data_IF_941056647585
#
_entry.id   IF_941056647585
#
_cell.length_a   1.000
_cell.length_b   1.000
_cell.length_c   1.000
_cell.angle_alpha   90.00
_cell.angle_beta   90.00
_cell.angle_gamma   90.00
#
_symmetry.space_group_name_H-M   'P 1'
#
loop_
_entity.id
_entity.type
_entity.pdbx_description
1 polymer ?
#
# COMPACT_ATOMS: atom_id res chain seq x y z
N UNK A 1 24.06 9.77 -4.13
CA UNK A 1 23.39 8.73 -3.32
C UNK A 1 22.16 8.89 -3.92
N UNK A 2 21.47 8.21 -4.75
CA UNK A 2 20.40 7.88 -5.63
C UNK A 2 19.44 8.15 -4.91
N UNK A 3 18.38 9.07 -4.31
CA UNK A 3 17.15 8.40 -4.45
C UNK A 3 16.33 7.37 -5.20
N UNK A 4 16.11 6.09 -5.10
CA UNK A 4 15.42 5.34 -6.13
C UNK A 4 14.09 5.63 -5.83
N UNK A 5 13.48 6.80 -6.45
CA UNK A 5 11.60 7.31 -6.69
C UNK A 5 11.58 6.16 -7.29
N UNK A 6 11.86 4.60 -7.35
CA UNK A 6 11.78 3.94 -8.43
C UNK A 6 10.97 2.72 -7.98
N UNK A 7 10.50 2.02 -7.58
CA UNK A 7 9.76 1.23 -7.04
C UNK A 7 8.27 1.23 -6.16
N UNK A 8 7.18 2.14 -6.63
CA UNK A 8 5.93 1.35 -6.63
C UNK A 8 6.05 -0.20 -6.95
N UNK A 9 5.63 -0.58 -6.31
CA UNK A 9 5.73 -2.26 -6.77
C UNK A 9 5.26 -2.12 -8.01
N UNK A 10 5.48 -3.29 -8.80
CA UNK A 10 4.61 -3.89 -10.20
C UNK A 10 3.15 -4.19 -9.55
N UNK A 11 2.87 -4.78 -8.78
CA UNK A 11 1.48 -5.64 -8.68
C UNK A 11 0.69 -4.31 -8.36
N UNK A 12 0.99 -2.99 -7.01
CA UNK A 12 0.03 -1.88 -6.80
C UNK A 12 0.30 -1.20 -8.16
N UNK A 13 0.95 -0.95 -8.83
CA UNK A 13 1.05 -0.06 -10.17
C UNK A 13 0.13 -1.23 -11.37
N UNK A 14 0.16 -2.38 -11.84
CA UNK A 14 -0.68 -2.78 -11.98
C UNK A 14 -2.20 -2.64 -12.01
N UNK A 15 -2.38 -3.13 -10.67
CA UNK A 15 -3.43 -2.77 -9.83
C UNK A 15 -4.65 -1.39 -10.24
N UNK A 16 -3.36 -0.36 -9.89
CA UNK A 16 -4.15 0.97 -10.15
C UNK A 16 -4.03 1.26 -11.61
N UNK A 17 -3.42 1.24 -12.68
CA UNK A 17 -3.86 1.21 -14.13
C UNK A 17 -4.87 0.25 -14.19
N UNK A 18 -5.43 -0.93 -13.77
CA UNK A 18 -6.71 -1.40 -14.02
C UNK A 18 -7.85 -1.13 -13.62
N UNK A 19 -7.82 -0.25 -12.18
CA UNK A 19 -8.78 0.75 -12.01
C UNK A 19 -9.42 2.05 -13.15
N UNK A 20 -8.05 2.18 -13.60
CA UNK A 20 -8.42 3.12 -14.40
C UNK A 20 -9.01 2.53 -15.61
N UNK A 21 -8.56 1.65 -15.97
CA UNK A 21 -8.92 1.13 -17.34
C UNK A 21 -10.39 0.82 -17.08
N UNK A 22 -10.81 0.20 -16.26
CA UNK A 22 -12.42 -0.11 -15.88
C UNK A 22 -13.49 1.15 -15.37
N UNK A 23 -12.36 2.45 -15.51
CA UNK A 23 -13.23 3.74 -15.43
C UNK A 23 -13.37 4.01 -13.64
N UNK A 24 -12.66 3.19 -13.13
CA UNK A 24 -12.39 3.25 -11.44
C UNK A 24 -11.74 3.75 -11.08
N UNK A 25 -11.19 5.03 -11.90
CA UNK A 25 -10.24 5.49 -11.55
C UNK A 25 -10.13 6.38 -10.16
N UNK A 26 -11.51 6.67 -9.56
CA UNK A 26 -11.68 7.74 -8.59
C UNK A 26 -11.19 6.60 -6.87
N UNK A 27 -11.62 5.21 -7.24
CA UNK A 27 -10.75 4.31 -6.06
C UNK A 27 -9.29 4.15 -5.84
N UNK A 28 -8.49 4.82 -6.80
CA UNK A 28 -7.37 4.98 -6.77
C UNK A 28 -6.69 6.09 -5.53
N UNK A 29 -7.71 7.45 -5.68
CA UNK A 29 -7.33 8.03 -4.79
C UNK A 29 -7.93 7.98 -2.75
N UNK A 30 -8.90 6.46 -2.93
CA UNK A 30 -9.40 6.08 -2.01
C UNK A 30 -7.88 5.06 -1.10
N UNK A 31 -7.11 4.76 -2.02
CA UNK A 31 -6.16 3.99 -1.38
C UNK A 31 -5.02 4.42 -1.81
N UNK A 32 -4.76 5.69 -2.04
CA UNK A 32 -3.38 6.37 -1.84
C UNK A 32 -3.33 7.12 -0.53
N UNK A 33 -2.16 6.95 -0.09
CA UNK A 33 -1.66 7.47 1.21
C UNK A 33 -2.33 8.55 1.63
N UNK A 34 -3.06 9.34 2.38
CA UNK A 34 -3.31 10.55 3.20
C UNK A 34 -2.45 10.99 4.20
N UNK A 35 -2.22 12.00 4.44
CA UNK A 35 -1.53 13.10 5.82
C UNK A 35 -1.99 12.06 7.12
N UNK A 36 -3.13 11.51 6.82
CA UNK A 36 -3.36 10.96 8.00
C UNK A 36 -2.64 9.31 8.41
N UNK A 37 -2.73 8.55 7.12
CA UNK A 37 -2.15 7.44 7.25
C UNK A 37 -0.68 7.67 7.95
N UNK A 38 0.31 8.75 7.41
CA UNK A 38 1.44 8.67 8.08
C UNK A 38 1.24 9.39 9.30
N UNK A 39 0.24 9.99 9.80
CA UNK A 39 0.64 10.33 11.20
C UNK A 39 -0.17 9.12 12.23
N UNK A 40 -0.26 8.63 11.52
CA UNK A 40 -0.99 7.02 12.35
C UNK A 40 0.66 6.48 11.94
N UNK A 41 1.30 6.51 10.78
CA UNK A 41 2.42 5.89 10.60
C UNK A 41 3.49 5.94 12.29
N UNK A 42 3.82 7.02 11.87
CA UNK A 42 4.16 8.28 13.51
C UNK A 42 3.70 7.40 15.01
N UNK A 43 2.33 7.47 14.70
CA UNK A 43 2.10 7.19 16.33
C UNK A 43 2.41 5.64 16.63
N UNK A 44 2.68 5.09 15.47
CA UNK A 44 2.91 3.50 15.63
C UNK A 44 5.04 3.29 15.70
N UNK A 45 5.62 4.81 15.97
CA UNK A 45 7.05 4.73 15.61
C UNK A 45 7.21 3.82 17.32
N UNK A 46 8.24 2.71 17.56
CA UNK A 46 8.57 1.42 17.77
C UNK A 46 8.23 0.15 17.93
N UNK A 47 7.22 0.26 17.30
CA UNK A 47 6.25 -0.83 16.88
C UNK A 47 7.44 -1.68 15.38
N UNK A 48 7.44 -2.98 15.80
CA UNK A 48 8.24 -3.56 14.03
C UNK A 48 7.27 -3.06 12.56
N UNK A 49 7.84 -3.36 12.08
CA UNK A 49 7.51 -3.30 10.70
C UNK A 49 6.71 -4.05 10.24
N UNK A 50 6.69 -4.92 10.45
CA UNK A 50 5.33 -6.42 10.23
C UNK A 50 4.28 -5.54 11.00
N UNK A 51 3.87 -5.71 12.37
CA UNK A 51 2.95 -4.81 13.03
C UNK A 51 2.25 -3.11 12.22
N UNK A 52 3.19 -2.64 11.98
CA UNK A 52 2.86 -1.18 10.97
C UNK A 52 2.27 -1.51 9.76
N UNK A 53 2.75 -2.99 8.78
CA UNK A 53 2.11 -3.54 7.40
C UNK A 53 1.10 -3.81 8.05
N UNK A 54 1.04 -5.24 9.16
CA UNK A 54 -0.49 -5.86 8.96
C UNK A 54 -1.60 -4.46 9.27
N UNK A 55 -1.70 -3.72 10.29
CA UNK A 55 -2.30 -3.03 10.41
C UNK A 55 -3.19 -1.57 9.25
N UNK A 56 -2.11 -1.44 8.88
CA UNK A 56 -2.16 -0.89 7.52
C UNK A 56 -3.08 -1.85 6.32
N UNK A 57 -2.25 -2.65 6.31
CA UNK A 57 -3.13 -3.67 4.79
C UNK A 57 -4.31 -4.07 5.87
N UNK A 58 -4.40 -4.42 6.95
CA UNK A 58 -6.35 -4.57 7.11
C UNK A 58 -7.22 -3.07 6.45
N UNK A 59 -6.67 -1.93 7.07
CA UNK A 59 -7.28 -0.70 6.61
C UNK A 59 -7.08 -0.57 4.91
N UNK A 60 -6.04 -0.86 4.32
CA UNK A 60 -6.63 -0.68 2.76
C UNK A 60 -7.19 -1.88 2.69
N UNK A 61 -7.41 -2.79 2.87
CA UNK A 61 -7.95 -4.24 2.33
C UNK A 61 -9.59 -3.72 2.44
N UNK A 62 -10.13 -2.93 2.97
CA UNK A 62 -11.11 -2.29 2.87
C UNK A 62 -11.80 -1.61 1.92
N UNK A 63 -10.73 -1.02 1.07
CA UNK A 63 -10.89 -0.23 0.04
C UNK A 63 -10.65 -1.10 -1.48
N UNK A 64 -9.82 -2.07 -1.30
CA UNK A 64 -9.64 -2.99 -2.34
C UNK A 64 -10.76 -3.88 -3.30
N UNK A 65 -10.70 -3.17 -4.68
CA UNK A 65 -11.94 -4.01 -5.48
C UNK A 65 -11.58 -5.06 -5.88
N UNK A 66 -11.97 -6.23 -4.91
CA UNK A 66 -11.70 -7.75 -5.31
C UNK A 66 -11.58 -8.43 -6.43
N UNK A 67 -12.64 -8.02 -7.28
CA UNK A 67 -12.47 -8.74 -8.53
C UNK A 67 -11.66 -7.95 -9.20
N UNK A 68 -10.75 -6.73 -9.53
CA UNK A 68 -9.68 -6.21 -9.92
C UNK A 68 -8.31 -6.83 -9.31
N UNK A 69 -8.36 -6.92 -7.51
CA UNK A 69 -7.04 -7.14 -7.31
C UNK A 69 -7.09 -8.97 -7.70
N UNK A 70 -8.29 -9.61 -7.73
CA UNK A 70 -8.09 -11.10 -8.07
C UNK A 70 -7.65 -11.41 -9.85
N UNK A 71 -8.07 -10.79 -10.85
CA UNK A 71 -7.10 -10.28 -12.10
C UNK A 71 -5.96 -9.93 -11.99
N UNK A 72 -5.76 -8.85 -11.16
CA UNK A 72 -4.20 -8.44 -11.43
C UNK A 72 -3.52 -9.33 -10.45
N UNK A 73 -3.27 -10.58 -9.74
CA UNK A 73 -2.85 -10.90 -8.48
C UNK A 73 -2.90 -12.39 -8.93
N UNK A 74 -3.83 -13.14 -9.95
CA UNK A 74 -4.12 -14.64 -10.66
C UNK A 74 -4.10 -15.20 -9.35
N UNK A 75 -4.92 -14.71 -8.55
CA UNK A 75 -5.26 -16.10 -7.11
C UNK A 75 -6.72 -15.03 -6.69
N UNK A 76 -7.41 -16.48 -6.10
CA UNK A 76 -8.78 -15.90 -5.72
C UNK A 76 -9.02 -14.67 -4.68
N UNK A 77 -9.90 -13.98 -5.00
CA UNK A 77 -10.52 -12.43 -4.67
C UNK A 77 -9.79 -12.39 -2.72
N UNK A 78 -10.12 -13.20 -2.05
CA UNK A 78 -10.06 -13.11 -0.61
C UNK A 78 -8.54 -12.99 -0.49
N UNK A 79 -7.40 -13.60 -1.21
CA UNK A 79 -6.11 -13.84 -1.23
C UNK A 79 -5.44 -12.71 -1.60
N UNK A 80 -6.24 -12.36 -2.95
CA UNK A 80 -5.29 -11.25 -3.97
C UNK A 80 -5.47 -9.91 -3.12
N UNK A 81 -7.17 -8.98 -2.65
CA UNK A 81 -6.83 -8.36 -1.92
C UNK A 81 -5.75 -8.40 -0.44
N UNK A 82 -5.95 -9.31 0.20
CA UNK A 82 -4.68 -9.05 1.55
C UNK A 82 -3.35 -9.52 0.56
N UNK A 83 -2.82 -9.66 -0.48
CA UNK A 83 -1.51 -9.57 -0.65
C UNK A 83 -1.59 -8.43 -1.16
N UNK A 84 -2.51 -7.87 -2.14
CA UNK A 84 -2.41 -6.43 -2.76
C UNK A 84 -2.38 -5.49 -1.58
N UNK A 85 -3.12 -5.93 -0.16
CA UNK A 85 -2.95 -4.51 0.96
C UNK A 85 -1.95 -4.82 1.42
N UNK A 86 -1.37 -5.84 1.43
CA UNK A 86 -0.19 -5.70 2.27
C UNK A 86 1.20 -5.11 1.32
N UNK A 87 1.09 -5.06 0.10
CA UNK A 87 1.92 -4.93 -1.14
C UNK A 87 1.76 -3.01 -0.79
N UNK A 88 0.65 -2.49 -0.97
CA UNK A 88 0.34 -1.12 -0.40
C UNK A 88 0.62 -0.76 0.78
N UNK A 89 0.44 -1.52 1.56
CA UNK A 89 1.02 -0.84 2.90
C UNK A 89 2.57 -0.64 3.36
N UNK A 90 3.28 -1.65 2.83
CA UNK A 90 4.79 -1.32 2.71
C UNK A 90 4.95 -0.58 1.34
N UNK A 91 4.51 -0.30 0.75
CA UNK A 91 4.53 1.40 -0.59
C UNK A 91 4.28 2.02 0.59
N UNK A 92 3.21 2.19 1.45
CA UNK A 92 3.11 3.68 2.42
C UNK A 92 4.56 3.68 3.39
N UNK A 93 4.78 2.78 4.28
CA UNK A 93 5.98 2.93 4.83
C UNK A 93 6.80 2.97 4.36
N UNK A 94 7.28 2.58 3.03
CA UNK A 94 8.50 3.15 2.56
C UNK A 94 8.60 4.80 2.40
N UNK A 95 7.27 5.12 1.85
CA UNK A 95 6.43 6.41 1.52
C UNK A 95 7.15 7.55 2.73
N UNK A 96 6.87 6.78 3.89
CA UNK A 96 6.84 7.53 5.37
C UNK A 96 8.40 7.99 5.67
N UNK A 97 9.05 6.61 5.03
CA UNK A 97 10.59 6.50 5.52
C UNK A 97 11.18 7.37 4.48
N UNK A 98 11.05 7.84 3.34
CA UNK A 98 11.27 8.84 2.29
C UNK A 98 11.02 10.15 2.61
N UNK A 99 9.93 10.27 3.33
CA UNK A 99 9.69 11.38 3.65
C UNK A 99 10.09 12.13 4.99
N UNK A 100 11.07 11.26 5.27
CA UNK A 100 11.50 11.50 6.87
C UNK A 100 10.36 11.17 8.17
N UNK A 101 9.17 10.84 7.96
CA UNK A 101 7.99 10.63 8.98
C UNK A 101 8.52 9.36 9.82
N UNK A 102 9.25 8.44 9.64
CA UNK A 102 9.96 7.78 10.33
C UNK A 102 11.54 7.45 10.42
N UNK A 103 12.08 6.90 10.95
CA UNK A 103 13.39 6.59 10.30
C UNK A 103 13.99 5.31 11.01
N UNK A 104 14.11 4.20 9.90
CA UNK A 104 15.43 2.73 10.41
C UNK A 104 13.93 1.75 10.23
N UNK A 105 12.83 1.81 10.03
CA UNK A 105 12.39 0.36 10.00
C UNK A 105 12.59 -1.07 9.06
N UNK A 106 14.33 -0.81 8.52
CA UNK A 106 15.12 -1.37 7.57
C UNK A 106 16.34 -1.80 8.84
N UNK A 107 15.60 -2.82 9.90
CA UNK A 107 16.97 -3.67 10.44
C UNK A 107 16.69 -4.80 10.57
#
# INVERSE_FOLDING_TARGET
MGINTSSIDELVFAYFRKLEERGLGERVDEVFPTSAVFEEIRGMAGSSAEEVVERLAREVAERIVPEVAEEVVGVPASSAVWHLARRIAMWYLQLAEEFGVVRGVRR
#
